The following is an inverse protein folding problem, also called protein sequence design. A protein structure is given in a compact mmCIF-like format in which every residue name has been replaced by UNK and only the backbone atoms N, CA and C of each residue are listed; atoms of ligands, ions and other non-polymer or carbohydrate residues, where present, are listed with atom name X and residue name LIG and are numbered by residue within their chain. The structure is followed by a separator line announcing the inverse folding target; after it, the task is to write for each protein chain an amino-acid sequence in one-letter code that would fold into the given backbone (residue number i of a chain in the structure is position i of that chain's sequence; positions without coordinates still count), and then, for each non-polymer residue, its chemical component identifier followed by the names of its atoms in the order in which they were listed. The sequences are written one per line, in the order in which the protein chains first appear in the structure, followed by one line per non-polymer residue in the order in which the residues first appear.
data_IF_566349623649
#
_entry.id   IF_566349623649
#
_cell.length_a   1.000
_cell.length_b   1.000
_cell.length_c   1.000
_cell.angle_alpha   90.00
_cell.angle_beta   90.00
_cell.angle_gamma   90.00
#
_symmetry.space_group_name_H-M   'P 1'
#
loop_
_entity.id
_entity.type
_entity.pdbx_description
1 polymer ?
#
# COMPACT_ATOMS: atom_id res chain seq x y z
N UNK A 1 1.16 -32.42 -58.37
CA UNK A 1 3.03 -32.46 -58.65
C UNK A 1 2.41 -30.77 -57.77
N UNK A 2 3.28 -29.93 -57.07
CA UNK A 2 3.87 -29.08 -57.04
C UNK A 2 3.99 -28.17 -57.93
N UNK A 3 3.89 -26.68 -57.35
CA UNK A 3 4.45 -25.72 -56.16
C UNK A 3 3.83 -24.08 -56.44
N UNK A 4 3.60 -23.45 -55.36
CA UNK A 4 4.42 -22.78 -54.76
C UNK A 4 4.10 -21.15 -55.98
N UNK A 5 4.10 -20.09 -54.91
CA UNK A 5 3.67 -19.42 -53.65
C UNK A 5 2.90 -18.36 -53.88
N UNK A 6 2.35 -17.53 -53.13
CA UNK A 6 1.99 -15.80 -53.24
C UNK A 6 3.18 -15.10 -52.19
N UNK A 7 3.46 -13.92 -53.10
CA UNK A 7 4.15 -13.15 -52.24
C UNK A 7 3.79 -11.53 -52.69
N UNK A 8 3.41 -10.68 -51.65
CA UNK A 8 3.11 -9.52 -51.61
C UNK A 8 1.46 -9.17 -51.41
N UNK A 9 1.08 -9.32 -49.77
CA UNK A 9 0.41 -7.75 -49.73
C UNK A 9 0.36 -7.97 -48.01
N UNK A 10 0.84 -6.67 -47.68
CA UNK A 10 0.90 -5.65 -46.42
C UNK A 10 0.60 -6.99 -45.14
N UNK A 11 1.85 -6.51 -44.31
CA UNK A 11 2.38 -5.81 -43.55
C UNK A 11 1.26 -4.97 -42.96
N UNK A 12 0.18 -5.13 -41.64
CA UNK A 12 -0.08 -4.34 -40.70
C UNK A 12 -0.03 -5.30 -39.31
N UNK A 13 1.55 -5.21 -39.21
CA UNK A 13 1.71 -5.42 -37.76
C UNK A 13 1.51 -5.33 -37.13
N UNK A 14 0.16 -5.02 -36.65
CA UNK A 14 -0.48 -3.95 -34.99
C UNK A 14 0.09 -5.46 -33.96
N UNK A 15 1.66 -5.46 -33.65
CA UNK A 15 2.16 -6.07 -32.37
C UNK A 15 1.21 -4.46 -31.67
N UNK A 16 0.64 -4.51 -30.96
CA UNK A 16 -0.11 -3.50 -29.73
C UNK A 16 1.23 -4.43 -28.77
N UNK A 17 2.29 -4.20 -28.73
CA UNK A 17 3.06 -4.28 -27.63
C UNK A 17 1.87 -3.40 -26.33
N UNK A 18 1.32 -4.42 -25.83
CA UNK A 18 0.77 -4.17 -24.45
C UNK A 18 2.31 -4.33 -24.01
N UNK A 19 2.77 -3.02 -23.55
CA UNK A 19 3.85 -3.18 -22.25
C UNK A 19 3.35 -3.20 -21.49
N UNK A 20 3.18 -4.38 -20.32
CA UNK A 20 2.96 -4.34 -18.63
C UNK A 20 3.00 -3.00 -18.59
N UNK A 21 2.20 -2.49 -17.87
CA UNK A 21 1.92 -1.70 -17.40
C UNK A 21 2.03 -1.43 -15.67
N UNK A 22 3.10 -2.59 -15.68
CA UNK A 22 3.90 -2.38 -14.44
C UNK A 22 4.14 -1.13 -13.84
N UNK A 23 3.23 0.16 -13.04
CA UNK A 23 4.09 1.13 -13.21
C UNK A 23 3.05 1.11 -11.71
N UNK A 24 3.16 0.70 -10.82
CA UNK A 24 2.64 1.69 -9.06
C UNK A 24 2.38 0.21 -8.02
N UNK A 25 1.72 -0.80 -8.69
CA UNK A 25 1.63 -2.18 -7.43
C UNK A 25 3.09 -2.45 -6.98
N UNK A 26 4.06 -2.06 -8.12
CA UNK A 26 5.73 -2.71 -7.22
C UNK A 26 6.24 -2.13 -6.24
N UNK A 27 6.12 -0.76 -5.81
CA UNK A 27 6.74 -0.56 -4.61
C UNK A 27 6.73 -0.67 -3.08
N UNK A 28 4.96 -1.07 -3.04
CA UNK A 28 4.61 -1.71 -1.88
C UNK A 28 5.43 -3.03 -1.56
N UNK A 29 5.73 -4.15 -2.68
CA UNK A 29 6.29 -5.28 -2.86
C UNK A 29 7.96 -5.11 -2.66
N UNK A 30 8.44 -4.02 -2.97
CA UNK A 30 9.82 -3.70 -3.05
C UNK A 30 10.39 -3.67 -1.68
N UNK A 31 9.80 -2.65 -1.13
CA UNK A 31 9.80 -2.52 0.33
C UNK A 31 9.73 -3.69 1.52
N UNK A 32 8.71 -4.55 1.06
CA UNK A 32 8.99 -5.60 2.08
C UNK A 32 9.61 -6.58 1.66
N UNK A 33 10.12 -6.91 0.18
CA UNK A 33 10.71 -7.84 0.17
C UNK A 33 12.23 -7.50 0.81
N UNK A 34 12.28 -5.90 0.33
CA UNK A 34 13.64 -5.77 1.04
C UNK A 34 13.93 -6.13 2.43
N UNK A 35 12.68 -5.71 3.11
CA UNK A 35 13.09 -5.53 4.52
C UNK A 35 12.57 -7.10 4.93
N UNK A 36 11.97 -7.88 4.43
CA UNK A 36 12.55 -9.82 4.94
C UNK A 36 13.89 -10.19 4.76
N UNK A 37 14.80 -9.35 4.11
CA UNK A 37 15.90 -10.11 3.70
C UNK A 37 16.63 -9.54 5.14
N UNK A 38 16.42 -8.86 5.84
CA UNK A 38 17.21 -7.93 6.79
C UNK A 38 17.35 -8.76 7.69
N UNK A 39 18.33 -8.49 8.43
CA UNK A 39 18.63 -9.44 9.83
C UNK A 39 17.54 -8.91 10.71
N UNK A 40 17.54 -9.34 12.04
CA UNK A 40 16.50 -8.67 13.24
C UNK A 40 17.13 -7.68 14.00
N UNK A 41 18.25 -6.98 13.67
CA UNK A 41 18.90 -5.85 14.08
C UNK A 41 18.53 -4.52 13.33
N UNK A 42 18.52 -4.89 12.24
CA UNK A 42 17.69 -3.83 10.90
C UNK A 42 16.49 -3.55 10.77
N UNK A 43 15.91 -4.68 11.30
CA UNK A 43 14.39 -5.14 11.64
C UNK A 43 14.22 -3.72 12.30
N UNK A 44 14.60 -4.15 13.42
CA UNK A 44 14.27 -3.19 14.04
C UNK A 44 14.96 -1.66 13.91
N UNK A 45 15.80 -1.57 13.61
CA UNK A 45 16.51 -0.58 13.23
C UNK A 45 15.14 0.60 11.96
N UNK A 46 14.88 -0.24 10.84
CA UNK A 46 13.75 -0.08 10.41
C UNK A 46 12.28 0.69 11.24
N UNK A 47 12.17 -0.24 12.37
CA UNK A 47 10.79 -0.13 12.91
C UNK A 47 10.80 0.89 13.75
N UNK A 48 12.05 1.82 14.45
CA UNK A 48 12.39 2.32 15.43
C UNK A 48 12.63 3.95 13.74
N UNK A 49 12.74 3.53 13.33
CA UNK A 49 12.99 4.97 12.00
C UNK A 49 11.51 5.59 11.69
N UNK A 50 10.87 4.51 11.57
CA UNK A 50 9.21 4.39 10.97
C UNK A 50 8.08 5.07 12.17
N UNK A 51 8.50 4.64 13.40
CA UNK A 51 7.96 4.98 14.56
C UNK A 51 8.02 6.27 14.78
N UNK A 52 9.52 7.05 15.32
CA UNK A 52 10.14 7.93 14.61
C UNK A 52 9.27 8.97 13.80
N UNK A 53 9.23 8.85 12.53
CA UNK A 53 8.55 9.48 11.97
C UNK A 53 6.84 9.59 12.14
N UNK A 54 6.22 8.60 12.44
CA UNK A 54 5.14 8.99 12.79
C UNK A 54 4.84 9.42 14.33
N UNK A 55 5.67 9.68 15.06
CA UNK A 55 5.47 10.27 16.35
C UNK A 55 6.01 12.18 16.00
N UNK A 56 6.78 12.69 15.01
CA UNK A 56 7.36 13.58 14.55
C UNK A 56 5.71 13.63 13.79
N UNK A 57 4.93 13.40 13.18
CA UNK A 57 3.60 13.58 12.09
C UNK A 57 2.94 14.18 13.23
N UNK A 58 2.59 13.42 14.09
CA UNK A 58 1.31 13.60 15.17
C UNK A 58 1.89 14.86 15.80
N UNK A 59 3.37 15.28 16.22
CA UNK A 59 3.64 16.38 16.40
C UNK A 59 3.36 17.60 15.51
N UNK A 60 3.25 17.59 14.78
CA UNK A 60 3.08 18.61 13.79
C UNK A 60 1.70 18.75 13.36
N UNK A 61 0.73 17.66 13.91
CA UNK A 61 -0.65 17.97 13.86
C UNK A 61 -1.33 17.01 12.71
N UNK A 62 -0.36 16.12 12.15
CA UNK A 62 -0.81 15.36 11.05
C UNK A 62 -0.82 13.87 11.41
N UNK A 63 -2.09 13.55 11.49
CA UNK A 63 -2.91 12.28 11.50
C UNK A 63 -2.43 11.46 10.72
N UNK A 64 -2.87 10.43 10.80
CA UNK A 64 -3.04 9.36 9.68
C UNK A 64 -4.22 8.52 10.20
N UNK A 65 -5.20 8.41 9.52
CA UNK A 65 -6.64 8.07 10.09
C UNK A 65 -6.45 6.26 10.09
N UNK A 66 -5.57 5.84 9.71
CA UNK A 66 -5.09 5.07 9.79
C UNK A 66 -4.46 4.14 11.03
N UNK A 67 -4.82 3.18 12.05
CA UNK A 67 -3.21 2.59 12.84
C UNK A 67 -1.95 2.90 12.17
N UNK A 68 -0.96 2.92 13.43
CA UNK A 68 0.29 2.46 13.01
C UNK A 68 1.03 0.87 13.15
N UNK A 69 1.18 0.51 11.94
CA UNK A 69 1.06 -0.74 11.82
C UNK A 69 2.35 -1.31 12.32
N UNK A 70 3.41 -0.30 12.09
CA UNK A 70 4.73 -0.90 13.07
C UNK A 70 4.53 -0.81 14.10
N UNK A 71 4.27 0.05 15.07
CA UNK A 71 4.18 0.42 16.33
C UNK A 71 3.58 -0.67 16.86
N UNK A 72 1.95 -1.23 16.46
CA UNK A 72 1.71 -2.76 16.60
C UNK A 72 2.41 -3.73 16.35
N UNK A 73 3.20 -3.63 15.34
CA UNK A 73 3.92 -4.72 15.21
C UNK A 73 4.62 -5.29 15.99
N UNK A 74 5.58 -3.87 16.17
CA UNK A 74 7.33 -4.04 17.43
C UNK A 74 6.52 -4.42 18.71
N UNK A 75 5.30 -4.29 19.23
CA UNK A 75 4.48 -4.44 20.39
C UNK A 75 3.86 -5.92 20.55
N UNK A 76 4.47 -6.42 19.17
CA UNK A 76 3.95 -8.34 19.79
C UNK A 76 4.83 -9.25 19.92
N UNK A 77 5.10 -9.95 20.74
CA UNK A 77 5.90 -11.13 20.62
C UNK A 77 6.43 -12.01 19.58
N UNK A 78 7.55 -12.10 19.87
CA UNK A 78 8.23 -13.19 18.57
C UNK A 78 7.24 -14.08 17.92
N UNK A 79 6.70 -14.94 18.52
CA UNK A 79 5.81 -16.51 18.04
C UNK A 79 4.47 -15.52 17.67
N UNK A 80 3.55 -14.43 17.83
CA UNK A 80 2.68 -13.92 17.30
C UNK A 80 3.42 -13.09 15.69
N UNK A 81 5.09 -12.78 16.14
CA UNK A 81 5.39 -12.01 14.77
C UNK A 81 5.37 -12.86 13.47
N UNK A 82 5.85 -14.10 13.83
CA UNK A 82 6.11 -15.46 12.92
C UNK A 82 4.57 -15.89 12.40
N UNK A 83 3.96 -15.68 13.32
CA UNK A 83 2.51 -15.85 12.72
C UNK A 83 2.32 -15.34 11.69
N UNK A 84 2.07 -13.96 12.05
CA UNK A 84 1.71 -12.54 11.11
C UNK A 84 2.56 -12.50 9.45
N UNK A 85 3.85 -13.17 9.58
CA UNK A 85 4.51 -13.26 8.56
C UNK A 85 4.71 -14.32 7.79
N UNK A 86 3.38 -15.50 8.36
CA UNK A 86 3.43 -16.75 7.58
C UNK A 86 2.19 -16.36 7.33
N UNK A 87 1.23 -15.62 7.54
CA UNK A 87 -0.04 -15.14 6.76
C UNK A 87 0.18 -14.27 5.87
N UNK A 88 0.97 -13.32 5.91
CA UNK A 88 1.61 -12.35 4.67
C UNK A 88 2.17 -13.12 3.69
N UNK A 89 2.95 -14.31 3.90
CA UNK A 89 3.76 -14.68 3.03
C UNK A 89 2.80 -15.35 2.24
N UNK A 90 1.51 -16.32 2.74
CA UNK A 90 0.56 -17.28 2.49
C UNK A 90 -0.66 -16.26 1.30
N UNK A 91 -0.86 -14.80 1.76
CA UNK A 91 -0.96 -13.85 0.92
C UNK A 91 -0.61 -13.65 -0.19
N UNK A 92 0.44 -13.51 -0.33
CA UNK A 92 1.59 -12.70 -1.14
C UNK A 92 1.90 -14.27 -2.70
N UNK A 93 2.01 -14.83 -1.72
CA UNK A 93 1.62 -16.56 -2.99
C UNK A 93 0.63 -16.68 -3.44
N UNK A 94 -0.91 -16.10 -3.28
CA UNK A 94 -2.11 -16.29 -3.43
C UNK A 94 -2.49 -17.36 -2.74
N UNK A 95 -1.96 -18.03 -1.55
CA UNK A 95 -2.73 -19.35 -1.26
C UNK A 95 -3.85 -19.26 -0.14
N UNK A 96 -4.00 -17.85 0.28
CA UNK A 96 -4.91 -17.59 1.03
C UNK A 96 -5.51 -16.34 0.65
N UNK A 97 -6.71 -15.32 0.30
CA UNK A 97 -7.38 -14.58 -0.13
C UNK A 97 -7.30 -13.29 0.90
N UNK A 98 -7.17 -12.29 0.67
CA UNK A 98 -6.92 -10.74 1.73
C UNK A 98 -7.78 -10.89 2.89
N UNK A 99 -9.49 -11.61 2.57
CA UNK A 99 -10.08 -11.80 3.50
C UNK A 99 -9.98 -12.84 4.90
N UNK A 100 -9.13 -13.74 4.42
CA UNK A 100 -8.59 -14.72 5.32
C UNK A 100 -7.63 -14.61 5.66
N UNK A 101 -6.76 -13.59 4.99
CA UNK A 101 -5.39 -13.02 5.99
C UNK A 101 -5.86 -11.72 6.79
N UNK A 102 -7.36 -11.07 6.75
CA UNK A 102 -7.38 -10.54 7.84
C UNK A 102 -8.44 -11.00 9.13
N UNK A 103 -8.98 -11.92 8.36
CA UNK A 103 -9.95 -12.68 9.73
C UNK A 103 -8.59 -13.54 10.76
N UNK A 104 -7.48 -14.41 9.84
CA UNK A 104 -6.38 -14.74 10.77
C UNK A 104 -5.71 -13.45 11.27
N UNK A 105 -5.18 -12.76 10.85
CA UNK A 105 -4.48 -11.61 11.76
C UNK A 105 -5.27 -11.11 13.11
N UNK A 106 -6.43 -10.60 12.87
CA UNK A 106 -7.51 -10.53 13.80
C UNK A 106 -7.85 -11.62 14.99
N UNK A 107 -7.89 -13.08 14.48
CA UNK A 107 -7.46 -13.99 15.56
C UNK A 107 -6.45 -13.96 16.46
N UNK A 108 -5.00 -13.09 15.68
CA UNK A 108 -4.05 -12.70 16.78
C UNK A 108 -3.85 -11.58 16.93
N UNK A 109 -4.94 -11.02 17.03
CA UNK A 109 -5.19 -9.56 17.60
C UNK A 109 -4.20 -8.64 17.42
N UNK A 110 -3.41 -8.57 16.15
CA UNK A 110 -2.45 -8.03 15.82
C UNK A 110 -3.42 -6.40 14.56
N UNK A 111 -4.02 -7.02 14.17
CA UNK A 111 -5.05 -5.73 13.51
C UNK A 111 -6.20 -6.09 13.52
N UNK A 112 -6.79 -4.64 14.41
CA UNK A 112 -8.45 -4.44 14.72
C UNK A 112 -8.86 -4.44 13.16
N UNK A 113 -9.77 -5.52 13.03
CA UNK A 113 -10.75 -5.96 12.08
C UNK A 113 -11.92 -4.62 11.79
N UNK A 114 -11.11 -3.48 10.77
CA UNK A 114 -11.78 -2.49 10.73
C UNK A 114 -12.85 -1.98 11.71
N UNK A 115 -12.28 -1.36 12.62
CA UNK A 115 -12.91 -0.85 13.85
C UNK A 115 -13.72 0.32 12.90
N UNK A 116 -14.32 0.53 12.58
CA UNK A 116 -15.01 1.10 11.45
C UNK A 116 -14.70 1.70 10.85
N UNK A 117 -14.12 2.05 9.81
CA UNK A 117 -14.12 3.02 8.79
C UNK A 117 -15.47 3.16 8.38
N UNK A 118 -15.65 4.61 9.23
CA UNK A 118 -16.91 5.07 8.86
C UNK A 118 -17.81 5.23 7.97
N UNK A 119 -16.98 5.38 6.75
CA UNK A 119 -17.05 5.34 5.19
C UNK A 119 -17.96 4.24 4.85
N UNK A 120 -17.72 2.80 5.35
CA UNK A 120 -18.59 1.26 5.10
C UNK A 120 -19.73 1.31 6.26
N UNK A 121 -19.99 2.17 7.38
CA UNK A 121 -21.03 1.40 8.33
C UNK A 121 -22.29 1.40 7.65
N UNK A 122 -23.03 1.79 6.73
CA UNK A 122 -24.60 1.89 5.87
C UNK A 122 -24.57 0.54 5.03
N UNK A 123 -23.25 0.34 4.68
CA UNK A 123 -22.97 -0.88 3.16
C UNK A 123 -23.32 -2.37 3.41
N UNK A 124 -24.04 -2.83 2.30
CA UNK A 124 -24.24 -4.58 2.78
C UNK A 124 -22.51 -4.95 2.44
N UNK A 125 -22.19 -6.44 2.70
CA UNK A 125 -21.34 -7.09 2.33
C UNK A 125 -20.90 -7.03 1.26
N UNK A 126 -21.53 -7.24 0.16
CA UNK A 126 -21.52 -7.12 -1.09
C UNK A 126 -20.97 -5.64 -1.87
N UNK A 127 -21.22 -4.93 -1.53
CA UNK A 127 -21.21 -3.04 -1.76
C UNK A 127 -20.01 -3.03 -1.09
N UNK A 128 -19.46 -3.14 -0.09
CA UNK A 128 -18.33 -3.21 0.81
C UNK A 128 -17.64 -3.91 -0.01
N UNK A 129 -17.29 -4.57 -0.50
CA UNK A 129 -16.64 -5.75 -0.96
C UNK A 129 -15.95 -5.08 -2.07
N UNK A 130 -16.86 -4.53 -3.19
CA UNK A 130 -16.76 -3.50 -4.54
C UNK A 130 -16.16 -2.51 -3.79
N UNK A 131 -16.28 -1.46 -3.14
CA UNK A 131 -15.61 0.19 -2.17
C UNK A 131 -14.68 -0.20 -2.12
N UNK A 132 -14.11 -1.73 -1.90
CA UNK A 132 -12.68 -1.81 -0.97
C UNK A 132 -11.62 -2.13 -1.91
N UNK A 133 -12.32 -3.16 -2.96
CA UNK A 133 -11.32 -2.81 -4.59
C UNK A 133 -11.27 -1.75 -5.15
N UNK A 134 -12.03 -0.85 -5.11
CA UNK A 134 -12.25 0.73 -6.02
C UNK A 134 -11.27 1.22 -5.16
N UNK A 135 -11.13 1.56 -3.86
CA UNK A 135 -10.03 1.51 -2.95
C UNK A 135 -8.46 0.96 -2.68
N UNK A 136 -8.81 -0.40 -3.15
CA UNK A 136 -7.34 -0.87 -3.64
C UNK A 136 -6.60 -0.38 -5.03
N UNK A 137 -7.53 -0.54 -5.82
CA UNK A 137 -7.24 -0.01 -7.07
C UNK A 137 -6.47 1.75 -6.81
N UNK A 138 -7.16 2.78 -6.55
CA UNK A 138 -7.13 3.86 -6.47
C UNK A 138 -5.52 3.91 -5.53
N UNK A 139 -4.88 3.16 -4.36
CA UNK A 139 -4.09 3.18 -3.64
C UNK A 139 -2.85 2.56 -4.08
N UNK A 140 -3.46 1.68 -5.42
CA UNK A 140 -2.57 1.22 -5.92
C UNK A 140 -2.05 1.89 -7.51
N UNK A 141 -2.57 2.99 -7.55
CA UNK A 141 -2.49 3.68 -8.51
C UNK A 141 -3.10 3.68 -9.99
N UNK A 142 -4.25 2.02 -9.99
CA UNK A 142 -4.65 1.50 -11.51
C UNK A 142 -5.76 2.48 -11.37
N UNK A 143 -6.19 2.96 -10.95
CA UNK A 143 -7.39 4.16 -11.48
C UNK A 143 -6.96 5.32 -10.52
N UNK A 144 -7.16 6.86 -11.20
CA UNK A 144 -7.57 8.25 -10.88
C UNK A 144 -8.08 8.22 -9.74
N UNK A 145 -7.55 8.91 -9.24
CA UNK A 145 -8.78 9.26 -7.18
C UNK A 145 -9.54 10.14 -7.77
N UNK A 146 -10.36 10.58 -8.97
CA UNK A 146 -11.16 11.44 -9.04
C UNK A 146 -12.11 9.86 -9.80
N UNK A 147 -11.18 9.19 -9.91
CA UNK A 147 -12.45 8.38 -10.69
C UNK A 147 -13.06 7.01 -10.06
N UNK A 148 -12.14 7.00 -9.09
CA UNK A 148 -12.04 6.47 -7.92
C UNK A 148 -13.65 6.64 -6.82
N UNK A 149 -13.32 8.23 -6.94
CA UNK A 149 -14.30 9.06 -6.10
C UNK A 149 -15.17 9.23 -6.55
N UNK A 150 -15.62 9.11 -8.04
CA UNK A 150 -17.15 8.81 -8.46
C UNK A 150 -17.29 7.36 -8.39
N UNK A 151 -17.04 6.14 -8.85
CA UNK A 151 -16.89 5.16 -8.79
C UNK A 151 -17.79 4.64 -6.98
N UNK A 152 -16.66 5.28 -6.34
CA UNK A 152 -17.28 5.19 -4.68
C UNK A 152 -18.19 5.56 -4.28
N UNK A 153 -18.53 6.74 -5.18
CA UNK A 153 -19.72 7.79 -4.61
C UNK A 153 -20.93 7.13 -5.27
N UNK A 154 -21.05 6.23 -6.14
CA UNK A 154 -22.58 5.54 -6.82
C UNK A 154 -22.84 4.45 -6.06
N UNK A 155 -21.66 3.70 -5.34
CA UNK A 155 -21.88 2.87 -4.37
C UNK A 155 -22.52 3.83 -2.84
N UNK A 156 -22.87 4.94 -2.69
CA UNK A 156 -23.08 5.63 -1.66
C UNK A 156 -21.76 5.61 -0.85
N UNK A 157 -21.18 5.21 -0.91
CA UNK A 157 -19.21 5.95 -0.15
C UNK A 157 -18.95 7.20 -0.62
N UNK A 158 -18.81 7.77 0.71
CA UNK A 158 -17.85 9.12 0.65
C UNK A 158 -16.82 9.12 1.01
N UNK A 159 -15.42 9.13 0.82
CA UNK A 159 -14.21 9.45 1.07
C UNK A 159 -13.84 10.35 1.75
N UNK A 160 -13.41 10.56 2.73
CA UNK A 160 -13.47 12.06 3.86
C UNK A 160 -12.09 13.24 2.88
N UNK A 161 -12.54 14.25 3.37
CA UNK A 161 -11.40 15.16 2.84
C UNK A 161 -10.57 15.39 3.55
N UNK A 162 -9.69 15.00 2.80
CA UNK A 162 -8.00 15.20 3.24
C UNK A 162 -7.46 16.08 4.30
N UNK A 163 -7.38 16.70 5.49
CA UNK A 163 -6.79 17.53 5.93
C UNK A 163 -5.86 18.35 4.73
N UNK A 164 -5.77 19.51 4.42
CA UNK A 164 -4.55 20.47 3.71
C UNK A 164 -3.89 21.24 4.66
N UNK A 165 -2.84 20.60 4.52
CA UNK A 165 -1.69 21.17 6.03
C UNK A 165 -0.69 21.99 5.24
N UNK A 166 -0.78 23.21 5.87
CA UNK A 166 -0.13 24.49 5.62
C UNK A 166 1.42 24.16 5.08
N UNK A 167 1.50 25.79 4.63
CA UNK A 167 2.70 25.86 3.79
C UNK A 167 3.81 25.06 4.94
N UNK A 168 4.15 25.79 6.03
CA UNK A 168 5.01 25.78 6.86
C UNK A 168 5.16 24.10 7.66
N UNK A 169 3.96 23.25 7.75
CA UNK A 169 3.86 21.90 7.99
C UNK A 169 4.30 20.93 7.02
N UNK A 170 4.02 21.57 5.63
CA UNK A 170 4.11 20.59 4.98
C UNK A 170 5.84 20.30 4.60
N UNK A 171 6.46 21.79 4.47
CA UNK A 171 7.96 21.85 4.48
C UNK A 171 8.68 21.18 5.62
N UNK A 172 8.09 21.08 6.89
CA UNK A 172 8.55 19.73 7.94
C UNK A 172 8.42 18.77 7.71
N UNK A 173 7.24 18.52 7.16
CA UNK A 173 6.93 17.17 6.87
C UNK A 173 7.76 16.56 5.49
N UNK A 174 8.36 17.53 4.42
CA UNK A 174 9.03 16.80 3.66
C UNK A 174 10.62 16.73 4.40
N UNK A 175 11.10 17.96 4.81
CA UNK A 175 12.28 17.66 5.62
C UNK A 175 12.63 16.48 6.53
N UNK A 176 11.65 16.17 7.17
CA UNK A 176 11.50 14.85 7.50
C UNK A 176 11.72 13.57 7.11
N UNK A 177 11.11 13.42 5.60
CA UNK A 177 10.72 12.29 5.14
C UNK A 177 12.30 12.43 4.09
N UNK A 178 12.72 13.43 3.78
CA UNK A 178 14.11 13.71 3.26
C UNK A 178 15.30 12.95 4.34
N UNK A 179 15.20 13.34 5.56
CA UNK A 179 16.09 13.01 6.31
C UNK A 179 16.02 11.31 6.81
N UNK A 180 14.58 10.81 6.88
CA UNK A 180 14.51 9.20 6.87
C UNK A 180 14.76 8.48 5.49
N UNK A 181 14.49 9.33 4.83
CA UNK A 181 15.01 8.55 3.26
C UNK A 181 16.36 8.37 3.54
N UNK A 182 17.42 9.21 3.64
CA UNK A 182 18.80 9.26 3.91
C UNK A 182 19.19 8.31 4.93
N UNK A 183 18.27 7.77 5.80
CA UNK A 183 18.34 6.74 6.87
C UNK A 183 18.34 5.34 6.34
N UNK A 184 16.80 5.08 5.52
CA UNK A 184 16.69 3.99 4.77
C UNK A 184 18.38 3.67 3.71
N UNK A 185 18.57 4.83 3.02
CA UNK A 185 19.52 4.61 2.12
C UNK A 185 20.72 3.60 2.77
N UNK A 186 21.24 4.54 4.32
CA UNK A 186 22.14 3.69 4.84
C UNK A 186 22.02 1.78 5.28
N UNK A 187 20.81 2.27 4.96
CA UNK A 187 20.30 0.56 5.83
C UNK A 187 20.68 -0.48 4.09
N UNK A 188 20.23 0.28 2.85
CA UNK A 188 20.77 -0.05 1.62
C UNK A 188 19.17 -0.39 1.54
N UNK A 189 18.10 0.00 1.70
CA UNK A 189 16.51 0.23 1.70
C UNK A 189 16.50 1.20 1.01
N UNK A 190 15.23 0.92 0.13
CA UNK A 190 14.40 1.95 -0.78
C UNK A 190 13.41 2.74 0.42
N UNK A 191 12.98 4.08 0.80
CA UNK A 191 12.08 4.56 1.26
C UNK A 191 10.87 4.58 0.76
N UNK A 192 9.60 3.48 1.30
CA UNK A 192 8.55 3.74 0.66
C UNK A 192 8.19 4.83 0.27
N UNK A 193 8.28 6.31 -0.57
CA UNK A 193 7.37 7.45 -0.38
C UNK A 193 6.42 7.45 -0.94
N UNK A 194 5.81 6.57 -1.64
CA UNK A 194 4.21 6.29 -2.19
C UNK A 194 3.13 6.38 -1.08
N UNK A 195 3.62 5.58 0.22
CA UNK A 195 2.90 5.73 1.28
C UNK A 195 2.33 7.36 1.76
N UNK A 196 3.50 8.26 1.44
CA UNK A 196 3.66 9.32 2.51
C UNK A 196 3.23 10.87 1.09
N UNK A 197 2.72 9.87 0.12
CA UNK A 197 2.55 10.96 -1.22
C UNK A 197 1.66 12.17 -0.78
N UNK A 198 0.67 11.40 -0.09
CA UNK A 198 -0.22 12.26 0.61
C UNK A 198 -0.22 13.46 1.38
N UNK A 199 0.73 13.70 2.26
CA UNK A 199 0.82 14.62 2.53
C UNK A 199 2.12 15.71 1.82
N UNK A 200 2.61 14.95 1.13
CA UNK A 200 3.67 16.10 -0.11
C UNK A 200 2.87 16.56 -1.03
N UNK A 201 1.92 16.65 -1.21
CA UNK A 201 0.68 17.23 -2.34
C UNK A 201 -0.29 18.62 -1.79
#
# INVERSE_FOLDING_TARGET
MKKWFPLFSFLLTLCILLAPSDTSAHSHTTFIKQYEQLNDEQKQQVDRILNHLHEEFEKLGVKADHPNVHEIYSKLDENTKEQVRTIIKELDEGKISSKEADQKLAELGVIPIDEKCKIFENLDEETKQKAKEIIKEMKSGAIARNKAEDQLKELGVELPKKPELDEQTREKVNQLLEEVEKEFEKLGLEFPKHHYQHFIK
#
